data_IF_256452258609
#
_entry.id   IF_256452258609
#
_cell.length_a   1.000
_cell.length_b   1.000
_cell.length_c   1.000
_cell.angle_alpha   90.00
_cell.angle_beta   90.00
_cell.angle_gamma   90.00
#
_symmetry.space_group_name_H-M   'P 1'
#
loop_
_entity.id
_entity.type
_entity.pdbx_description
1 polymer ?
#
# COMPACT_ATOMS: atom_id res chain seq x y z
N UNK A 1 -10.40 -11.76 33.52
CA UNK A 1 -11.08 -11.32 33.20
C UNK A 1 -11.47 -10.17 32.85
N UNK A 2 -12.19 -9.25 32.01
CA UNK A 2 -12.40 -8.81 31.01
C UNK A 2 -13.29 -7.57 31.71
N UNK A 3 -12.73 -6.30 31.21
CA UNK A 3 -13.11 -5.21 31.78
C UNK A 3 -14.33 -4.34 31.13
N UNK A 4 -14.87 -5.46 30.13
CA UNK A 4 -15.97 -5.11 29.01
C UNK A 4 -17.51 -5.12 29.76
N UNK A 5 -17.69 -5.36 31.32
CA UNK A 5 -18.87 -5.57 32.17
C UNK A 5 -19.33 -6.80 31.63
N UNK A 6 -19.00 -7.68 30.90
CA UNK A 6 -20.10 -8.58 30.82
C UNK A 6 -20.15 -9.88 31.55
N UNK A 7 -18.75 -9.82 32.71
CA UNK A 7 -18.51 -10.88 33.58
C UNK A 7 -19.02 -10.36 34.74
N UNK A 8 -19.63 -11.45 35.85
CA UNK A 8 -20.19 -11.09 37.17
C UNK A 8 -18.75 -11.49 37.80
N UNK A 9 -18.18 -10.53 39.08
CA UNK A 9 -17.29 -10.47 40.15
C UNK A 9 -17.73 -11.55 41.07
N UNK A 10 -18.65 -11.69 41.39
CA UNK A 10 -19.35 -12.63 42.42
C UNK A 10 -19.06 -14.00 41.87
N UNK A 11 -18.83 -14.22 40.61
CA UNK A 11 -18.35 -15.60 40.33
C UNK A 11 -16.94 -16.31 40.38
N UNK A 12 -16.08 -15.32 40.73
CA UNK A 12 -14.34 -15.70 40.60
C UNK A 12 -14.34 -17.17 41.67
N UNK A 13 -15.17 -17.09 42.80
CA UNK A 13 -14.60 -18.24 43.87
C UNK A 13 -15.13 -19.69 43.08
N UNK A 14 -16.30 -19.46 41.97
CA UNK A 14 -16.25 -20.45 41.34
C UNK A 14 -15.72 -21.45 39.89
N UNK A 15 -14.51 -20.33 39.47
CA UNK A 15 -13.65 -20.62 39.13
C UNK A 15 -11.99 -21.25 39.68
N UNK A 16 -12.08 -20.62 40.94
CA UNK A 16 -11.09 -20.84 41.95
C UNK A 16 -11.28 -22.16 42.80
N UNK A 17 -12.76 -22.66 43.20
CA UNK A 17 -12.92 -23.74 43.76
C UNK A 17 -11.94 -24.84 43.12
N UNK A 18 -12.31 -25.38 41.70
CA UNK A 18 -11.49 -26.24 41.26
C UNK A 18 -10.07 -26.05 41.41
N UNK A 19 -9.59 -25.35 41.38
CA UNK A 19 -8.31 -25.07 41.70
C UNK A 19 -6.99 -25.86 43.21
N UNK A 20 -8.20 -25.04 43.86
CA UNK A 20 -7.65 -24.84 45.24
C UNK A 20 -8.50 -26.72 45.66
N UNK A 21 -9.49 -27.33 44.94
CA UNK A 21 -9.95 -28.95 45.43
C UNK A 21 -8.57 -29.60 45.08
N UNK A 22 -7.63 -28.81 43.75
CA UNK A 22 -6.53 -30.01 43.11
C UNK A 22 -7.10 -30.82 42.29
N UNK A 23 -8.48 -30.48 41.41
CA UNK A 23 -8.68 -30.83 40.09
C UNK A 23 -8.58 -30.32 39.07
N UNK A 24 -8.05 -29.04 39.07
CA UNK A 24 -7.59 -28.64 37.67
C UNK A 24 -6.52 -27.23 37.80
N UNK A 25 -5.87 -27.22 36.98
CA UNK A 25 -4.54 -26.17 37.12
C UNK A 25 -4.68 -24.94 36.11
N UNK A 26 -5.63 -24.95 35.51
CA UNK A 26 -6.18 -23.48 34.49
C UNK A 26 -8.17 -24.28 34.78
N UNK A 27 -8.44 -22.63 34.95
CA UNK A 27 -10.13 -23.25 34.91
C UNK A 27 -10.61 -21.95 33.83
N UNK A 28 -11.57 -22.62 33.01
CA UNK A 28 -12.22 -21.55 32.12
C UNK A 28 -13.55 -21.37 32.30
N UNK A 29 -13.82 -20.11 32.13
CA UNK A 29 -15.28 -20.12 32.43
C UNK A 29 -16.30 -19.59 30.94
N UNK A 30 -17.09 -20.44 31.22
CA UNK A 30 -17.95 -20.32 29.28
C UNK A 30 -19.38 -20.29 29.90
N UNK A 31 -19.78 -19.49 29.12
CA UNK A 31 -21.26 -18.59 29.11
C UNK A 31 -22.05 -20.05 28.54
N UNK A 32 -21.66 -21.14 28.22
CA UNK A 32 -22.83 -21.82 27.35
C UNK A 32 -23.01 -23.70 27.81
N UNK A 33 -22.29 -24.01 29.03
CA UNK A 33 -22.53 -25.27 29.58
C UNK A 33 -23.80 -25.58 29.60
N UNK A 34 -24.84 -25.13 29.97
CA UNK A 34 -26.17 -25.22 30.04
C UNK A 34 -27.17 -24.73 29.48
N UNK A 35 -26.60 -24.36 27.94
CA UNK A 35 -27.62 -24.06 27.09
C UNK A 35 -28.56 -22.40 27.30
N UNK A 36 -28.13 -21.70 28.27
CA UNK A 36 -29.02 -20.30 28.72
C UNK A 36 -28.50 -18.96 27.85
N UNK A 37 -27.91 -19.22 26.50
CA UNK A 37 -27.57 -18.87 25.69
C UNK A 37 -28.72 -18.04 25.11
N UNK A 38 -29.57 -17.54 25.66
CA UNK A 38 -30.77 -16.81 24.93
C UNK A 38 -30.67 -15.04 25.00
N UNK A 39 -29.89 -14.60 24.65
CA UNK A 39 -29.37 -13.51 24.56
C UNK A 39 -28.06 -13.17 23.46
N UNK A 40 -27.49 -14.28 22.85
CA UNK A 40 -26.14 -14.21 21.96
C UNK A 40 -26.46 -13.93 20.25
N UNK A 41 -26.07 -13.06 19.97
CA UNK A 41 -26.45 -12.60 18.07
C UNK A 41 -26.39 -14.03 17.49
N UNK A 42 -26.68 -14.22 16.24
CA UNK A 42 -26.96 -15.56 15.81
C UNK A 42 -25.35 -16.19 15.00
N UNK A 43 -25.27 -14.74 14.51
CA UNK A 43 -23.97 -14.57 13.92
C UNK A 43 -22.62 -14.35 14.85
N UNK A 44 -22.75 -14.51 15.69
CA UNK A 44 -21.22 -14.80 16.95
C UNK A 44 -21.08 -16.33 17.11
N UNK A 45 -22.30 -16.70 16.91
CA UNK A 45 -22.70 -18.44 17.33
C UNK A 45 -21.91 -19.41 16.57
N UNK A 46 -22.03 -18.65 14.70
CA UNK A 46 -21.43 -19.32 14.36
C UNK A 46 -20.12 -19.20 13.89
N UNK A 47 -19.44 -17.85 13.95
CA UNK A 47 -18.18 -17.66 13.92
C UNK A 47 -16.83 -18.51 15.42
N UNK A 48 -17.55 -18.45 16.38
CA UNK A 48 -17.06 -19.28 17.85
C UNK A 48 -17.01 -20.59 16.90
N UNK A 49 -18.20 -21.22 16.84
CA UNK A 49 -18.44 -22.47 16.95
C UNK A 49 -17.39 -22.80 15.70
N UNK A 50 -16.97 -22.04 15.26
CA UNK A 50 -15.38 -22.65 14.13
C UNK A 50 -14.09 -22.53 14.76
N UNK A 51 -13.85 -21.47 15.57
CA UNK A 51 -13.31 -21.65 16.49
C UNK A 51 -13.09 -22.47 17.54
N UNK A 52 -13.86 -23.01 18.28
CA UNK A 52 -13.85 -24.22 19.23
C UNK A 52 -14.12 -24.82 18.56
N UNK A 53 -14.01 -25.32 17.44
CA UNK A 53 -13.92 -26.83 16.72
C UNK A 53 -12.26 -27.13 16.09
N UNK A 54 -12.26 -25.81 16.15
CA UNK A 54 -10.81 -25.76 15.44
C UNK A 54 -9.63 -25.83 16.35
N UNK A 55 -9.96 -25.05 17.79
CA UNK A 55 -9.51 -25.12 19.00
C UNK A 55 -9.30 -26.92 19.45
N UNK A 56 -10.65 -27.49 19.64
CA UNK A 56 -10.38 -28.53 20.10
C UNK A 56 -9.81 -29.88 19.37
N UNK A 57 -10.03 -29.84 17.73
CA UNK A 57 -9.31 -30.36 16.63
C UNK A 57 -7.73 -30.36 17.26
N UNK A 58 -7.34 -29.47 17.30
CA UNK A 58 -5.53 -28.74 17.39
C UNK A 58 -5.44 -28.93 18.37
N UNK A 59 -6.36 -29.00 19.97
CA UNK A 59 -5.50 -29.04 21.10
C UNK A 59 -5.85 -30.77 21.61
N UNK A 60 -6.76 -31.25 21.26
CA UNK A 60 -7.38 -32.56 22.21
C UNK A 60 -8.53 -32.21 22.71
N UNK A 61 -9.02 -30.69 22.94
CA UNK A 61 -9.88 -30.86 24.69
C UNK A 61 -11.06 -30.45 24.06
N UNK A 62 -12.28 -30.89 24.89
CA UNK A 62 -13.62 -30.35 24.75
C UNK A 62 -14.15 -29.00 25.63
N UNK A 63 -13.64 -27.88 24.92
CA UNK A 63 -14.06 -26.68 25.71
C UNK A 63 -15.65 -26.16 24.61
N UNK A 64 -16.53 -25.59 25.92
CA UNK A 64 -17.45 -24.85 24.52
C UNK A 64 -17.25 -23.63 24.25
N UNK A 65 -16.62 -22.78 25.12
CA UNK A 65 -16.49 -21.74 25.17
C UNK A 65 -14.90 -21.29 24.99
N UNK A 66 -14.32 -21.46 23.98
CA UNK A 66 -12.84 -20.99 23.84
C UNK A 66 -12.48 -19.08 24.26
N UNK A 67 -13.21 -18.61 24.15
CA UNK A 67 -13.11 -16.74 23.67
C UNK A 67 -13.37 -16.49 24.84
N UNK A 68 -13.88 -16.92 26.25
CA UNK A 68 -13.91 -16.33 27.41
C UNK A 68 -12.49 -15.76 28.21
N UNK A 69 -12.59 -14.42 28.20
CA UNK A 69 -11.33 -13.79 29.11
C UNK A 69 -11.78 -13.87 30.75
N UNK A 70 -12.73 -14.71 31.30
CA UNK A 70 -12.66 -15.12 32.30
C UNK A 70 -12.61 -16.55 33.27
N UNK A 71 -11.18 -16.60 33.54
CA UNK A 71 -10.32 -17.76 33.67
C UNK A 71 -9.65 -17.67 34.78
N UNK A 72 -9.24 -18.75 35.42
CA UNK A 72 -8.32 -18.92 36.76
C UNK A 72 -7.44 -19.86 36.81
N UNK A 73 -6.27 -19.18 37.05
CA UNK A 73 -4.59 -20.32 37.24
C UNK A 73 -4.14 -20.71 38.23
N UNK A 74 -3.58 -21.40 38.72
CA UNK A 74 -2.90 -21.82 39.73
C UNK A 74 -1.20 -21.58 39.47
N UNK A 75 -0.84 -20.51 40.50
CA UNK A 75 0.30 -20.08 40.09
C UNK A 75 1.46 -20.71 39.28
N UNK A 76 2.05 -21.65 39.82
CA UNK A 76 2.84 -22.57 39.49
C UNK A 76 2.47 -22.67 37.23
N UNK A 77 1.38 -22.38 36.74
CA UNK A 77 0.97 -22.77 35.60
C UNK A 77 1.81 -21.10 34.65
N UNK A 78 1.56 -20.39 35.57
CA UNK A 78 1.97 -19.04 35.17
C UNK A 78 2.91 -18.75 34.20
N UNK A 79 4.41 -19.20 34.37
CA UNK A 79 5.48 -19.45 33.08
C UNK A 79 5.18 -20.39 31.94
N UNK A 80 3.95 -21.04 32.11
CA UNK A 80 4.04 -22.04 30.65
C UNK A 80 3.43 -21.58 29.65
N UNK A 81 2.79 -19.74 29.90
CA UNK A 81 2.21 -19.29 28.97
C UNK A 81 2.74 -17.92 27.77
N UNK A 82 3.04 -18.12 27.03
CA UNK A 82 4.27 -17.44 26.30
C UNK A 82 3.88 -15.87 25.73
N UNK A 83 2.15 -15.67 25.72
CA UNK A 83 1.74 -14.99 25.38
C UNK A 83 2.42 -14.17 23.55
N UNK A 84 2.53 -14.98 22.84
CA UNK A 84 3.40 -14.54 21.47
C UNK A 84 1.57 -14.20 20.81
N UNK A 85 0.94 -14.22 21.11
CA UNK A 85 -0.66 -13.82 20.15
C UNK A 85 -1.43 -12.18 20.79
N UNK A 86 -1.75 -11.65 19.66
CA UNK A 86 -2.18 -10.43 20.18
C UNK A 86 -3.87 -10.43 20.13
N UNK A 87 -4.41 -9.71 21.17
CA UNK A 87 -6.18 -9.77 20.46
C UNK A 87 -7.03 -11.27 21.65
N UNK A 88 -7.74 -11.22 21.03
CA UNK A 88 -8.75 -12.16 20.99
C UNK A 88 -8.04 -13.61 20.74
N UNK A 89 -6.85 -13.82 20.28
CA UNK A 89 -5.90 -14.93 19.84
C UNK A 89 -5.38 -15.14 21.25
N UNK A 90 -5.07 -14.80 22.15
CA UNK A 90 -4.23 -14.83 23.24
C UNK A 90 -5.27 -16.23 23.72
N UNK A 91 -6.25 -15.51 23.92
CA UNK A 91 -7.55 -17.07 25.14
C UNK A 91 -7.27 -18.37 24.19
N UNK A 92 -6.87 -17.96 22.75
CA UNK A 92 -6.79 -19.82 21.93
C UNK A 92 -5.17 -20.06 22.81
N UNK A 93 -4.33 -19.56 22.66
CA UNK A 93 -2.71 -19.48 22.86
C UNK A 93 -2.65 -20.04 24.02
N UNK A 94 -3.27 -19.89 24.89
CA UNK A 94 -3.44 -19.99 25.87
C UNK A 94 -3.78 -21.09 26.62
N UNK A 95 -4.77 -21.78 25.85
CA UNK A 95 -5.71 -23.50 26.28
C UNK A 95 -4.40 -24.08 25.40
N UNK A 96 -3.67 -24.00 24.34
CA UNK A 96 -2.82 -24.75 23.37
C UNK A 96 -1.60 -24.62 24.80
N UNK A 97 -0.75 -23.54 25.11
CA UNK A 97 -0.07 -23.50 25.62
C UNK A 97 -0.13 -24.86 27.03
N UNK A 98 -1.19 -23.86 27.70
CA UNK A 98 -1.61 -25.17 28.64
C UNK A 98 -1.60 -26.69 28.60
N UNK A 99 -2.24 -27.35 27.20
CA UNK A 99 -2.40 -28.19 26.59
C UNK A 99 -1.01 -29.13 26.23
N UNK A 100 -0.24 -28.41 25.39
CA UNK A 100 1.40 -28.49 25.65
C UNK A 100 1.84 -28.60 26.59
N UNK A 101 2.33 -28.54 27.49
CA UNK A 101 2.02 -28.11 28.98
C UNK A 101 1.60 -29.36 30.08
N UNK A 102 0.86 -30.47 29.45
CA UNK A 102 0.01 -31.09 30.01
C UNK A 102 -0.91 -30.54 31.60
N UNK A 103 -1.67 -29.03 31.44
CA UNK A 103 -2.46 -28.69 32.47
C UNK A 103 -3.39 -29.38 32.69
N UNK A 104 -4.31 -29.51 33.73
CA UNK A 104 -5.62 -30.02 34.16
C UNK A 104 -6.35 -28.99 33.89
N UNK A 105 -7.02 -28.64 32.61
CA UNK A 105 -7.64 -27.66 31.89
C UNK A 105 -9.15 -28.45 32.58
N UNK A 106 -10.30 -27.50 33.39
CA UNK A 106 -11.59 -27.24 33.21
C UNK A 106 -12.29 -26.54 33.24
N UNK A 107 -13.64 -26.29 32.76
CA UNK A 107 -14.66 -25.94 32.53
C UNK A 107 -15.46 -25.29 33.57
N UNK A 108 -16.13 -24.21 33.95
CA UNK A 108 -17.05 -23.99 34.80
C UNK A 108 -18.04 -23.25 34.00
N UNK A 109 -19.27 -23.23 34.36
CA UNK A 109 -20.63 -22.27 33.76
C UNK A 109 -20.42 -21.24 34.44
N UNK A 110 -20.39 -19.65 33.87
CA UNK A 110 -20.70 -18.48 34.16
C UNK A 110 -21.44 -17.96 33.94
N UNK A 111 -22.29 -17.15 34.29
CA UNK A 111 -23.32 -15.73 33.65
C UNK A 111 -22.91 -14.53 32.77
N UNK A 112 -23.75 -14.19 32.37
CA UNK A 112 -23.17 -13.42 31.09
C UNK A 112 -24.33 -11.90 31.31
N UNK A 113 -23.82 -10.87 32.03
CA UNK A 113 -24.51 -9.49 31.66
C UNK A 113 -24.26 -9.04 30.56
N UNK A 114 -25.70 -8.79 29.40
CA UNK A 114 -25.43 -8.03 28.29
C UNK A 114 -26.53 -6.33 28.24
N UNK A 115 -25.56 -5.60 28.85
CA UNK A 115 -26.30 -4.00 28.81
C UNK A 115 -25.42 -3.43 28.02
N UNK A 116 -26.49 -2.29 27.67
CA UNK A 116 -25.97 -1.88 26.31
C UNK A 116 -24.86 -0.84 26.08
N UNK A 117 -23.77 -1.11 24.81
CA UNK A 117 -22.94 -0.60 24.09
C UNK A 117 -22.21 -1.23 23.93
N UNK A 118 -21.41 -2.73 23.75
CA UNK A 118 -19.92 -3.19 23.46
C UNK A 118 -20.09 -3.46 22.06
N UNK A 119 -18.56 -2.98 21.39
CA UNK A 119 -18.02 -2.77 20.17
C UNK A 119 -18.51 -4.57 19.69
N UNK A 120 -18.95 -4.77 18.30
CA UNK A 120 -19.19 -5.59 17.70
C UNK A 120 -18.28 -6.22 16.52
N UNK A 121 -17.04 -6.83 17.50
CA UNK A 121 -15.64 -7.42 16.15
C UNK A 121 -16.11 -8.55 15.66
N UNK A 122 -16.21 -8.89 14.08
CA UNK A 122 -16.42 -9.59 13.72
C UNK A 122 -15.27 -10.93 13.75
N UNK A 123 -16.05 -12.24 13.73
CA UNK A 123 -14.94 -13.37 14.42
C UNK A 123 -14.32 -14.32 12.72
N UNK A 124 -15.23 -13.81 12.04
CA UNK A 124 -15.06 -14.71 10.87
C UNK A 124 -13.55 -14.23 10.01
N UNK A 125 -13.52 -13.44 10.21
CA UNK A 125 -12.52 -12.72 9.13
C UNK A 125 -10.95 -13.52 9.44
N UNK A 126 -10.71 -13.61 10.80
CA UNK A 126 -9.52 -14.58 11.37
C UNK A 126 -9.08 -15.91 11.05
N UNK A 127 -10.15 -16.89 10.96
CA UNK A 127 -10.42 -18.24 10.76
C UNK A 127 -8.97 -18.53 9.61
N UNK A 128 -8.98 -17.82 9.13
CA UNK A 128 -7.75 -18.53 7.49
C UNK A 128 -6.12 -18.28 7.62
N UNK A 129 -5.88 -17.54 8.92
CA UNK A 129 -4.60 -17.18 8.92
C UNK A 129 -3.23 -18.13 10.04
N UNK A 130 -4.28 -19.08 10.59
CA UNK A 130 -3.45 -20.29 11.54
C UNK A 130 -2.37 -20.56 10.35
N UNK A 131 -1.06 -20.46 9.70
CA UNK A 131 -0.25 -20.99 9.42
C UNK A 131 0.95 -20.26 9.76
N UNK A 132 1.45 -18.91 9.77
CA UNK A 132 2.74 -18.59 9.78
C UNK A 132 2.78 -17.48 10.97
N UNK A 133 4.07 -16.86 11.17
CA UNK A 133 3.96 -16.56 12.58
C UNK A 133 3.21 -14.83 12.25
N UNK A 134 2.99 -13.80 13.53
CA UNK A 134 2.29 -12.73 13.36
C UNK A 134 2.84 -11.81 11.81
N UNK A 135 2.00 -11.33 10.79
CA UNK A 135 2.35 -10.16 10.04
C UNK A 135 2.40 -9.24 10.28
N UNK A 136 3.56 -8.53 9.87
CA UNK A 136 3.41 -6.97 10.70
C UNK A 136 2.77 -5.98 9.40
N UNK A 137 1.54 -6.12 9.46
CA UNK A 137 0.95 -4.65 8.68
C UNK A 137 1.41 -3.35 8.85
N UNK A 138 1.57 -2.76 7.77
CA UNK A 138 1.39 -1.17 7.78
C UNK A 138 0.78 -0.07 6.92
N UNK A 139 0.08 0.99 7.30
CA UNK A 139 -0.41 1.48 6.61
C UNK A 139 0.62 2.92 7.04
N UNK A 140 1.13 3.27 5.05
CA UNK A 140 2.14 4.33 5.22
C UNK A 140 1.23 5.80 4.72
N UNK A 141 1.50 7.03 4.78
CA UNK A 141 1.09 7.71 4.14
C UNK A 141 2.07 9.11 4.15
N UNK A 142 2.25 9.67 3.28
CA UNK A 142 3.17 11.31 3.25
C UNK A 142 2.26 11.99 3.39
N UNK A 143 2.85 12.89 3.99
CA UNK A 143 1.76 13.94 4.37
C UNK A 143 2.29 15.43 4.49
N UNK A 144 1.50 16.69 3.73
CA UNK A 144 1.84 17.58 3.57
C UNK A 144 0.74 18.83 3.78
N UNK A 145 0.34 19.45 4.81
CA UNK A 145 -0.37 20.09 5.25
C UNK A 145 -2.11 19.70 5.12
N UNK A 146 -2.08 18.60 5.33
CA UNK A 146 -3.38 17.81 5.79
C UNK A 146 -3.89 17.97 7.28
N UNK A 147 -3.76 18.62 7.54
CA UNK A 147 -4.55 19.23 8.78
C UNK A 147 -6.07 18.49 9.01
N UNK A 148 -7.03 18.86 7.99
CA UNK A 148 -8.35 18.05 7.67
C UNK A 148 -8.78 16.97 7.48
N UNK A 149 -7.60 16.22 7.02
CA UNK A 149 -8.43 15.30 6.17
C UNK A 149 -7.39 13.92 7.11
N UNK A 150 -6.04 14.22 7.57
CA UNK A 150 -5.08 13.19 8.14
C UNK A 150 -5.55 12.33 9.53
N UNK A 151 -6.70 13.14 10.18
CA UNK A 151 -7.01 12.19 11.13
C UNK A 151 -8.26 11.52 10.71
N UNK A 152 -8.79 11.66 9.66
CA UNK A 152 -9.79 10.65 9.37
C UNK A 152 -9.15 9.26 8.83
N UNK A 153 -8.37 9.84 7.94
CA UNK A 153 -7.27 8.55 7.22
C UNK A 153 -6.51 7.55 7.71
N UNK A 154 -6.28 8.11 9.05
CA UNK A 154 -5.33 7.33 10.20
C UNK A 154 -6.61 6.46 11.00
N UNK A 155 -7.45 7.00 11.23
CA UNK A 155 -8.47 6.52 12.10
C UNK A 155 -9.20 5.35 11.41
N UNK A 156 -9.50 5.68 9.87
CA UNK A 156 -9.67 4.79 8.77
C UNK A 156 -8.34 3.36 8.59
N UNK A 157 -7.66 3.61 8.71
CA UNK A 157 -6.45 3.14 8.18
C UNK A 157 -6.22 1.87 9.35
N UNK A 158 -6.25 2.55 10.80
CA UNK A 158 -6.11 1.65 12.12
C UNK A 158 -7.22 0.11 12.13
N UNK A 159 -8.13 0.42 11.55
CA UNK A 159 -9.06 -0.56 10.99
C UNK A 159 -8.08 -2.06 10.32
N UNK A 160 -7.39 -1.97 10.04
CA UNK A 160 -7.18 -2.99 8.74
C UNK A 160 -5.57 -3.14 9.24
N UNK A 161 -4.68 -2.17 9.90
CA UNK A 161 -3.34 -2.72 9.93
C UNK A 161 -2.75 -2.57 10.96
N UNK A 162 -1.57 -3.19 11.53
CA UNK A 162 -1.18 -3.20 13.12
C UNK A 162 -0.59 -1.93 13.42
N UNK A 163 0.29 -1.02 12.79
CA UNK A 163 0.73 0.24 12.99
C UNK A 163 0.64 1.42 11.56
N UNK A 164 0.35 2.50 11.75
CA UNK A 164 -0.13 3.54 11.11
C UNK A 164 1.69 4.59 11.03
N UNK A 165 2.25 4.89 9.83
CA UNK A 165 3.56 5.91 9.90
C UNK A 165 3.06 6.60 8.92
N UNK A 166 3.14 7.90 9.54
CA UNK A 166 2.34 9.03 9.01
C UNK A 166 4.38 9.73 8.68
N UNK A 167 4.35 10.02 7.59
CA UNK A 167 5.81 10.71 7.08
C UNK A 167 5.49 12.26 6.57
N UNK A 168 5.90 12.91 7.57
CA UNK A 168 5.12 14.49 8.06
C UNK A 168 6.23 15.34 7.24
N UNK A 169 5.98 15.69 5.65
CA UNK A 169 7.11 16.38 4.89
C UNK A 169 7.23 18.13 5.29
N UNK A 170 7.71 18.42 6.33
CA UNK A 170 7.50 19.71 7.02
C UNK A 170 6.62 20.61 6.41
N UNK A 171 5.61 19.94 7.09
CA UNK A 171 3.98 20.79 7.03
C UNK A 171 4.19 22.24 8.03
N UNK A 172 3.70 23.21 8.15
CA UNK A 172 3.44 24.49 8.72
C UNK A 172 2.48 24.25 9.46
N UNK A 173 0.91 23.48 9.24
CA UNK A 173 -0.09 23.33 10.00
C UNK A 173 0.17 21.92 11.14
N UNK A 174 -1.22 21.82 11.62
CA UNK A 174 -0.97 20.49 12.70
C UNK A 174 -1.40 19.28 12.52
N UNK A 175 -0.68 19.04 11.49
CA UNK A 175 -0.76 17.87 10.66
C UNK A 175 0.43 16.78 11.02
N UNK A 176 1.19 17.30 12.08
CA UNK A 176 1.91 16.09 12.88
C UNK A 176 1.10 15.83 14.18
N UNK A 177 0.93 17.19 14.42
CA UNK A 177 0.65 17.06 15.91
C UNK A 177 -0.70 16.11 16.32
N UNK A 178 -1.89 16.43 15.01
CA UNK A 178 -2.73 15.51 14.81
C UNK A 178 -2.31 14.00 14.79
N UNK A 179 -1.85 13.78 13.65
CA UNK A 179 -0.91 12.46 13.71
C UNK A 179 -0.12 11.60 15.00
N UNK A 180 0.22 12.45 15.91
CA UNK A 180 0.67 12.16 16.67
C UNK A 180 -0.10 11.84 17.68
N UNK A 181 -1.32 12.50 18.07
CA UNK A 181 -2.17 12.28 19.10
C UNK A 181 -3.39 11.01 18.73
N UNK A 182 -3.08 10.79 17.79
CA UNK A 182 -3.91 9.38 17.09
C UNK A 182 -3.33 8.67 17.34
N UNK A 183 -1.95 8.24 17.54
CA UNK A 183 -0.93 7.14 17.82
C UNK A 183 -0.19 6.67 16.63
N UNK A 184 -0.44 7.44 15.57
CA UNK A 184 0.75 7.17 14.48
C UNK A 184 1.89 7.28 14.83
N UNK A 185 2.93 6.15 14.31
CA UNK A 185 4.51 6.79 13.98
C UNK A 185 4.92 7.97 13.34
N UNK A 186 5.13 9.00 13.39
CA UNK A 186 5.23 10.29 12.72
C UNK A 186 6.96 10.45 12.45
N UNK A 187 7.18 10.50 11.46
CA UNK A 187 8.11 11.02 10.66
C UNK A 187 8.44 11.88 10.24
N UNK A 188 9.11 13.27 10.80
CA UNK A 188 9.14 14.85 10.54
C UNK A 188 10.19 15.28 9.74
N UNK A 189 9.98 15.40 8.54
CA UNK A 189 11.16 16.04 7.43
C UNK A 189 11.22 17.70 8.28
N UNK A 190 12.73 17.93 8.04
CA UNK A 190 12.83 19.50 8.73
C UNK A 190 12.65 20.77 7.45
N UNK A 191 12.42 19.96 6.49
CA UNK A 191 11.69 20.62 5.06
C UNK A 191 11.09 19.69 4.07
N UNK A 192 10.63 20.19 3.02
CA UNK A 192 9.75 19.98 2.46
C UNK A 192 11.12 19.09 1.05
N UNK A 193 10.94 18.09 1.17
CA UNK A 193 11.49 16.87 0.46
C UNK A 193 10.84 16.44 -0.76
N UNK A 194 9.87 16.51 -1.49
CA UNK A 194 9.02 16.39 -2.24
C UNK A 194 7.66 14.60 -1.94
N UNK A 195 7.30 14.51 -2.25
CA UNK A 195 6.69 13.28 -2.34
C UNK A 195 7.80 12.06 -2.29
N UNK A 196 8.86 12.16 -3.14
CA UNK A 196 9.68 10.95 -3.34
C UNK A 196 10.23 10.84 -2.41
N UNK A 197 10.89 11.95 -1.51
CA UNK A 197 11.48 12.34 -0.62
C UNK A 197 10.82 11.53 0.80
N UNK A 198 9.20 11.68 0.75
CA UNK A 198 8.64 11.58 1.63
C UNK A 198 8.51 9.61 1.70
N UNK A 199 7.76 9.32 0.47
CA UNK A 199 8.03 7.51 0.08
C UNK A 199 9.72 7.16 0.38
N UNK A 200 10.41 7.32 0.26
CA UNK A 200 12.28 7.03 0.74
C UNK A 200 12.22 6.47 2.06
N UNK A 201 11.44 7.73 2.72
CA UNK A 201 11.53 7.44 4.38
C UNK A 201 10.64 6.60 4.78
N UNK A 202 9.47 6.51 3.69
CA UNK A 202 8.38 5.47 4.50
C UNK A 202 8.90 3.98 3.58
N UNK A 203 9.43 3.81 2.37
CA UNK A 203 9.98 2.58 2.37
C UNK A 203 11.40 2.31 3.64
N UNK A 204 12.47 2.78 3.81
CA UNK A 204 13.21 2.63 4.91
C UNK A 204 12.69 2.56 6.40
N UNK A 205 11.68 2.77 6.90
CA UNK A 205 11.33 2.92 8.21
C UNK A 205 10.64 1.14 7.80
N UNK A 206 9.95 0.97 7.39
CA UNK A 206 9.26 0.08 6.72
C UNK A 206 10.25 -1.22 6.59
N UNK A 207 11.29 -1.30 6.46
CA UNK A 207 12.17 -2.27 6.37
C UNK A 207 13.10 -2.28 7.98
N UNK A 208 12.85 -0.83 8.06
CA UNK A 208 13.74 -1.71 9.96
C UNK A 208 12.63 -1.83 10.77
N UNK A 209 11.63 -1.46 10.46
CA UNK A 209 10.47 -2.75 11.51
C UNK A 209 10.11 -3.85 10.98
N UNK A 210 10.75 -4.30 9.83
CA UNK A 210 10.61 -5.30 9.36
C UNK A 210 9.47 -5.89 8.90
N UNK A 211 8.44 -5.12 8.73
CA UNK A 211 7.05 -5.05 7.74
C UNK A 211 6.79 -5.78 7.17
N UNK A 212 5.92 -7.05 6.81
CA UNK A 212 5.68 -7.98 6.37
C UNK A 212 4.71 -7.67 4.86
N UNK A 213 4.02 -6.48 5.12
CA UNK A 213 3.21 -5.86 4.42
C UNK A 213 2.96 -4.36 4.28
N UNK A 214 3.48 -3.59 3.81
CA UNK A 214 2.74 -1.98 3.68
C UNK A 214 2.01 -1.52 2.61
N UNK A 215 1.16 -0.63 2.99
CA UNK A 215 0.31 -0.05 2.30
C UNK A 215 0.03 1.42 2.08
N UNK A 216 0.41 1.83 1.42
CA UNK A 216 0.61 3.73 0.86
C UNK A 216 -0.58 3.79 0.36
N UNK A 217 -0.89 4.83 1.61
CA UNK A 217 -2.43 5.54 0.81
C UNK A 217 -2.21 7.20 1.08
N UNK A 218 -2.76 8.09 0.11
CA UNK A 218 -2.55 9.42 0.35
C UNK A 218 -3.52 10.20 1.42
N UNK A 219 -2.81 11.35 2.19
CA UNK A 219 -3.73 11.47 3.56
C UNK A 219 -4.80 12.58 3.13
N UNK A 220 -4.74 13.41 1.94
CA UNK A 220 -6.02 13.63 1.17
C UNK A 220 -7.53 13.57 1.56
N UNK A 221 -7.57 11.84 1.98
CA UNK A 221 -9.06 11.83 2.00
C UNK A 221 -9.95 11.38 0.91
N UNK A 222 -9.27 11.15 -0.33
CA UNK A 222 -9.64 10.75 -1.53
C UNK A 222 -10.06 9.10 -1.54
N UNK A 223 -9.35 8.77 -1.00
CA UNK A 223 -9.04 7.28 -0.88
C UNK A 223 -9.85 6.56 0.27
N UNK A 224 -11.11 5.60 0.14
CA UNK A 224 -11.42 4.98 0.47
C UNK A 224 -10.58 3.99 1.48
N UNK A 225 -9.67 4.02 3.23
CA UNK A 225 -9.01 3.25 3.76
C UNK A 225 -9.72 1.29 4.15
N UNK A 226 -11.08 1.53 3.90
CA UNK A 226 -12.39 0.43 3.25
C UNK A 226 -11.64 -0.63 2.33
N UNK A 227 -10.51 -0.28 1.59
CA UNK A 227 -10.35 -1.09 0.79
C UNK A 227 -8.98 -1.98 0.90
N UNK A 228 -8.15 -1.47 1.53
CA UNK A 228 -6.92 -1.72 2.16
C UNK A 228 -6.83 -3.58 2.26
N UNK A 229 -8.29 -4.14 2.63
CA UNK A 229 -8.21 -5.98 3.10
C UNK A 229 -8.26 -6.07 1.16
N UNK A 230 -8.41 -5.39 0.52
CA UNK A 230 -8.70 -5.82 -1.14
C UNK A 230 -7.39 -6.13 -1.72
N UNK A 231 -6.30 -4.89 -1.21
CA UNK A 231 -4.83 -4.63 -1.91
C UNK A 231 -3.95 -6.07 -0.94
N UNK A 232 -4.43 -6.30 0.41
CA UNK A 232 -3.48 -7.28 1.02
C UNK A 232 -3.84 -8.49 1.02
N UNK A 233 -5.51 -8.33 0.44
CA UNK A 233 -5.57 -10.07 -0.09
C UNK A 233 -4.95 -10.45 -1.26
N UNK A 234 -4.84 -9.41 -2.12
CA UNK A 234 -4.03 -9.49 -3.20
C UNK A 234 -2.65 -9.76 -2.98
N UNK A 235 -2.04 -9.82 -2.61
CA UNK A 235 -0.53 -9.48 -2.16
C UNK A 235 -0.58 -11.23 -0.88
N UNK A 236 -1.68 -11.70 -0.53
CA UNK A 236 -1.49 -13.25 0.39
C UNK A 236 -1.59 -14.08 -0.97
N UNK A 237 -2.66 -13.67 -1.71
CA UNK A 237 -2.41 -14.58 -3.33
C UNK A 237 -1.45 -14.65 -3.92
N UNK A 238 -0.25 -14.10 -3.55
CA UNK A 238 0.98 -14.53 -4.17
C UNK A 238 1.58 -12.95 -5.25
N UNK A 239 0.67 -11.78 -4.70
CA UNK A 239 1.63 -10.74 -6.02
C UNK A 239 2.91 -9.94 -4.22
N UNK A 240 3.76 -9.50 -5.25
CA UNK A 240 4.94 -8.79 -4.17
C UNK A 240 4.44 -7.42 -4.16
N UNK A 241 3.50 -6.98 -5.15
CA UNK A 241 2.67 -5.48 -4.98
C UNK A 241 1.76 -5.76 -6.37
N UNK A 242 0.75 -4.60 -5.46
CA UNK A 242 -0.60 -4.42 -5.66
C UNK A 242 -0.86 -2.73 -5.84
N UNK A 243 -1.24 -2.66 -6.77
CA UNK A 243 -1.83 -1.07 -7.31
C UNK A 243 -3.58 -0.63 -7.39
N UNK A 244 -3.83 -0.09 -6.32
CA UNK A 244 -5.33 0.26 -6.32
C UNK A 244 -5.54 0.94 -7.52
N UNK A 245 -6.49 0.69 -8.68
CA UNK A 245 -6.41 1.02 -9.87
C UNK A 245 -8.14 1.95 -10.10
N UNK A 246 -8.05 2.98 -10.21
CA UNK A 246 -9.28 3.96 -10.25
C UNK A 246 -9.80 3.25 -11.63
N UNK A 247 -9.60 2.93 -12.42
CA UNK A 247 -9.93 2.60 -14.13
C UNK A 247 -10.17 1.15 -14.74
N UNK A 248 -9.88 0.21 -13.35
CA UNK A 248 -10.25 -1.01 -13.84
C UNK A 248 -11.88 -1.41 -13.27
N UNK A 249 -12.68 -2.00 -14.42
CA UNK A 249 -13.80 -2.24 -14.75
C UNK A 249 -14.94 -1.19 -14.93
N UNK A 250 -14.62 -0.04 -15.77
CA UNK A 250 -15.75 1.00 -16.33
C UNK A 250 -15.25 2.05 -15.39
N UNK A 251 -14.91 2.04 -14.10
CA UNK A 251 -15.27 3.04 -12.89
C UNK A 251 -14.69 4.08 -12.87
N UNK A 252 -14.50 5.04 -14.14
CA UNK A 252 -13.72 6.16 -14.20
C UNK A 252 -14.80 7.00 -14.41
N UNK A 253 -15.86 7.07 -14.44
CA UNK A 253 -17.29 8.16 -14.84
C UNK A 253 -16.75 9.35 -13.86
N UNK A 254 -16.40 9.12 -12.44
CA UNK A 254 -16.17 10.59 -11.79
C UNK A 254 -14.78 11.01 -11.97
N UNK A 255 -13.93 10.70 -12.48
CA UNK A 255 -12.86 11.01 -13.01
C UNK A 255 -12.60 11.86 -13.51
N UNK A 256 -12.90 13.46 -13.53
CA UNK A 256 -12.54 14.80 -14.58
C UNK A 256 -11.83 14.58 -15.78
N UNK A 257 -12.43 15.02 -17.20
CA UNK A 257 -11.54 14.59 -18.40
C UNK A 257 -10.37 14.90 -18.62
N UNK A 258 -10.45 16.41 -18.19
CA UNK A 258 -8.40 16.08 -18.57
C UNK A 258 -7.57 15.96 -17.75
N UNK A 259 -8.03 15.32 -16.51
CA UNK A 259 -7.49 14.56 -15.41
C UNK A 259 -6.99 13.05 -16.38
N UNK A 260 -8.11 12.39 -16.44
CA UNK A 260 -8.41 11.43 -17.30
C UNK A 260 -7.13 11.21 -18.87
N UNK A 261 -6.96 12.07 -19.72
CA UNK A 261 -6.20 12.31 -20.09
C UNK A 261 -4.77 12.62 -20.07
N UNK A 262 -4.68 13.22 -19.31
CA UNK A 262 -3.19 13.23 -18.50
C UNK A 262 -2.61 12.51 -17.92
N UNK A 263 -3.57 11.78 -17.38
CA UNK A 263 -3.14 10.19 -16.81
C UNK A 263 -2.46 9.08 -17.89
N UNK A 264 -4.04 8.97 -18.62
CA UNK A 264 -3.80 8.35 -19.87
C UNK A 264 -2.72 8.30 -20.63
N UNK A 265 -1.99 10.06 -20.47
CA UNK A 265 -0.85 9.81 -21.54
C UNK A 265 0.68 9.63 -20.49
N UNK A 266 0.28 9.74 -19.85
CA UNK A 266 1.47 9.43 -18.18
C UNK A 266 1.58 7.99 -18.30
N UNK A 267 0.84 7.14 -18.57
CA UNK A 267 0.24 5.61 -18.18
C UNK A 267 1.06 5.04 -19.55
N UNK A 268 0.73 6.01 -20.32
CA UNK A 268 1.43 5.32 -21.80
C UNK A 268 3.03 5.66 -21.91
N UNK A 269 2.82 6.62 -21.11
CA UNK A 269 4.72 7.22 -21.53
C UNK A 269 5.61 6.06 -20.55
N UNK A 270 4.94 5.62 -19.06
CA UNK A 270 5.49 5.08 -18.56
C UNK A 270 5.33 3.25 -18.56
N UNK A 271 4.71 3.10 -19.22
CA UNK A 271 4.15 1.62 -19.74
C UNK A 271 5.33 1.30 -21.19
N UNK A 272 4.97 2.48 -21.89
CA UNK A 272 6.28 2.48 -22.33
C UNK A 272 7.52 2.22 -22.13
N UNK A 273 8.00 2.86 -21.12
CA UNK A 273 9.34 3.35 -20.42
C UNK A 273 9.66 1.49 -19.93
N UNK A 274 8.84 1.20 -18.80
CA UNK A 274 8.82 -0.11 -18.28
C UNK A 274 8.63 -0.97 -19.06
N UNK A 275 8.11 -1.04 -20.21
CA UNK A 275 7.83 -2.47 -20.76
C UNK A 275 6.90 -3.64 -20.23
N UNK A 276 5.87 -2.62 -19.54
CA UNK A 276 5.03 -3.00 -18.68
C UNK A 276 3.73 -2.60 -19.02
N UNK A 277 2.55 -3.18 -19.27
CA UNK A 277 0.96 -2.08 -19.01
C UNK A 277 0.55 -2.20 -17.52
N UNK A 278 0.44 -0.73 -16.95
CA UNK A 278 -0.27 -0.61 -15.87
C UNK A 278 -1.92 0.37 -16.64
N UNK A 279 -2.58 -0.06 -15.52
CA UNK A 279 -4.11 0.62 -16.17
C UNK A 279 -4.08 2.00 -15.16
N UNK A 280 -3.02 2.39 -14.67
CA UNK A 280 -3.29 3.42 -12.69
C UNK A 280 -2.38 3.69 -12.64
N UNK A 281 -0.94 4.09 -13.51
CA UNK A 281 0.33 4.55 -12.95
C UNK A 281 0.40 5.80 -11.67
N UNK A 282 -0.29 6.20 -11.37
CA UNK A 282 -0.21 7.43 -10.62
C UNK A 282 -1.26 7.25 -9.80
N UNK A 283 -2.13 6.10 -8.98
CA UNK A 283 -2.51 5.90 -8.28
C UNK A 283 -1.21 5.96 -6.69
N UNK A 284 -1.57 6.89 -6.03
CA UNK A 284 -0.88 6.55 -4.46
C UNK A 284 -1.56 5.30 -3.49
N UNK A 285 -2.60 4.70 -4.00
CA UNK A 285 -2.95 3.92 -3.40
C UNK A 285 -2.05 2.69 -3.74
N UNK A 286 -1.16 1.92 -2.93
CA UNK A 286 -0.42 1.10 -3.53
C UNK A 286 -0.01 -0.23 -2.35
N UNK A 287 -0.13 -1.46 -2.54
CA UNK A 287 0.27 -2.41 -1.36
C UNK A 287 1.53 -3.34 -1.93
N UNK A 288 2.29 -3.38 -0.81
CA UNK A 288 3.88 -3.98 -0.93
C UNK A 288 3.62 -5.10 -0.18
N UNK A 289 4.55 -6.11 -0.53
CA UNK A 289 4.63 -7.28 0.01
C UNK A 289 6.34 -7.29 0.63
N UNK A 290 6.73 -8.08 1.78
CA UNK A 290 7.76 -8.47 2.25
C UNK A 290 9.19 -8.07 1.06
N UNK A 291 8.97 -8.86 0.15
CA UNK A 291 10.20 -9.14 -1.18
C UNK A 291 9.90 -7.50 -2.07
N UNK A 292 8.71 -6.53 -2.10
CA UNK A 292 9.09 -5.79 -2.47
C UNK A 292 9.42 -4.40 -1.43
N UNK A 293 9.37 -4.66 -0.36
CA UNK A 293 10.03 -3.60 0.34
C UNK A 293 11.54 -3.94 0.56
N UNK A 294 11.69 -5.05 0.40
CA UNK A 294 13.58 -5.38 0.40
C UNK A 294 14.07 -5.03 -0.52
N UNK A 295 13.75 -5.47 -1.95
CA UNK A 295 14.40 -4.67 -2.80
C UNK A 295 13.93 -3.18 -3.41
N UNK A 296 12.93 -2.69 -3.30
CA UNK A 296 12.77 -1.01 -3.68
C UNK A 296 13.26 -0.18 -2.87
N UNK A 297 14.23 0.20 -3.76
CA UNK A 297 15.05 1.72 -3.58
C UNK A 297 14.69 2.95 -4.34
N UNK A 298 14.19 3.83 -3.90
CA UNK A 298 13.59 5.45 -4.14
C UNK A 298 15.20 6.21 -3.98
N UNK A 299 15.25 6.40 -5.16
CA UNK A 299 16.69 7.35 -5.33
C UNK A 299 15.90 9.32 -5.82
N UNK A 300 15.17 8.76 -6.76
CA UNK A 300 14.30 10.54 -7.10
C UNK A 300 13.52 11.09 -5.60
N UNK A 301 13.53 12.54 -5.26
CA UNK A 301 12.96 12.87 -4.68
C UNK A 301 11.58 13.33 -5.13
N UNK A 302 11.10 13.52 -6.60
CA UNK A 302 10.00 14.07 -6.95
C UNK A 302 8.88 12.82 -7.41
N UNK A 303 7.71 13.71 -8.10
CA UNK A 303 6.99 12.74 -8.54
C UNK A 303 6.82 11.59 -9.37
N UNK A 304 8.44 11.23 -10.10
CA UNK A 304 8.93 10.19 -10.43
C UNK A 304 9.36 9.09 -9.43
N UNK A 305 9.34 9.47 -8.67
CA UNK A 305 9.65 8.28 -7.42
C UNK A 305 8.15 7.03 -8.02
N UNK A 306 7.41 7.68 -8.35
CA UNK A 306 6.20 6.56 -8.50
C UNK A 306 6.26 5.72 -9.57
N UNK A 307 7.27 6.35 -10.58
CA UNK A 307 7.36 5.48 -11.59
C UNK A 307 8.82 4.93 -11.38
N UNK A 308 9.44 5.55 -10.87
CA UNK A 308 10.57 4.64 -10.63
C UNK A 308 10.13 3.00 -9.60
N UNK A 309 9.89 3.26 -9.50
CA UNK A 309 9.14 2.24 -7.91
C UNK A 309 8.76 1.04 -9.07
N UNK A 310 7.66 1.32 -10.31
CA UNK A 310 7.31 0.51 -11.53
C UNK A 310 8.44 0.11 -12.40
N UNK A 311 9.48 0.40 -12.61
CA UNK A 311 10.55 0.16 -13.05
C UNK A 311 11.33 -0.62 -12.75
N UNK A 312 11.46 -0.70 -10.85
CA UNK A 312 12.07 -2.00 -10.52
C UNK A 312 11.49 -2.86 -10.13
N UNK A 313 9.98 -3.17 -10.28
CA UNK A 313 8.96 -4.49 -10.67
C UNK A 313 10.15 -5.05 -11.39
N UNK A 314 10.43 -4.67 -12.97
CA UNK A 314 10.76 -5.84 -13.71
C UNK A 314 12.14 -6.10 -13.57
N UNK A 315 13.03 -5.41 -12.81
CA UNK A 315 14.22 -5.72 -12.84
C UNK A 315 14.28 -6.61 -11.86
N UNK A 316 13.51 -6.82 -10.58
CA UNK A 316 13.36 -7.71 -9.79
C UNK A 316 13.24 -8.77 -9.43
N UNK A 317 11.95 -9.12 -10.73
CA UNK A 317 10.93 -10.18 -10.99
C UNK A 317 9.95 -9.66 -9.99
N UNK A 318 9.53 -8.83 -9.42
CA UNK A 318 7.93 -8.90 -8.90
C UNK A 318 7.20 -8.99 -9.21
N UNK A 319 5.91 -10.04 -9.20
CA UNK A 319 4.89 -10.23 -9.16
C UNK A 319 3.73 -9.21 -9.04
N UNK A 320 2.87 -8.63 -9.96
CA UNK A 320 2.08 -7.28 -9.49
C UNK A 320 0.95 -7.97 -9.72
N UNK A 321 -0.15 -7.29 -9.46
CA UNK A 321 -1.43 -7.18 -10.03
C UNK A 321 -2.36 -5.96 -9.45
N UNK A 322 -3.19 -5.51 -10.32
CA UNK A 322 -3.86 -4.19 -10.16
C UNK A 322 -4.93 -4.53 -9.37
N UNK A 323 -5.91 -3.84 -8.57
CA UNK A 323 -7.52 -3.90 -7.95
C UNK A 323 -8.12 -3.20 -8.00
N UNK A 324 -9.16 -3.11 -8.23
CA UNK A 324 -10.06 -1.79 -8.46
C UNK A 324 -10.27 -1.41 -7.27
N UNK A 325 -10.12 -0.09 -7.34
CA UNK A 325 -10.79 0.80 -6.01
C UNK A 325 -11.70 2.15 -6.43
N UNK A 326 -12.50 2.38 -5.28
CA UNK A 326 -13.19 3.79 -5.53
C UNK A 326 -12.69 5.04 -4.84
N UNK A 327 -12.21 6.08 -5.47
CA UNK A 327 -12.25 7.60 -4.99
C UNK A 327 -13.05 8.38 -5.13
N UNK A 328 -13.14 8.68 -3.69
CA UNK A 328 -14.42 10.05 -3.92
C UNK A 328 -14.03 11.37 -4.19
N UNK A 329 -14.16 11.61 -5.00
CA UNK A 329 -13.98 13.31 -5.86
C UNK A 329 -14.97 14.41 -4.88
N UNK A 330 -15.73 13.97 -4.28
CA UNK A 330 -16.57 15.37 -3.44
C UNK A 330 -15.79 15.74 -2.25
N UNK A 331 -14.38 15.72 -2.23
CA UNK A 331 -13.64 16.59 -1.25
C UNK A 331 -13.81 17.85 -1.61
N UNK A 332 -14.49 19.05 -1.25
CA UNK A 332 -13.99 20.11 -1.42
C UNK A 332 -12.56 20.31 -0.88
N UNK A 333 -12.15 21.74 -1.84
CA UNK A 333 -10.70 22.15 -1.88
C UNK A 333 -9.94 21.03 -2.33
N UNK A 334 -9.96 19.80 -3.25
CA UNK A 334 -8.79 19.11 -3.51
C UNK A 334 -8.32 19.63 -5.08
N UNK A 335 -7.18 20.45 -4.53
CA UNK A 335 -6.57 21.20 -5.90
C UNK A 335 -6.47 22.67 -6.14
N UNK A 336 -5.57 23.41 -5.54
CA UNK A 336 -5.47 25.14 -5.88
C UNK A 336 -4.81 25.32 -6.55
N UNK A 337 -4.73 24.42 -7.78
CA UNK A 337 -3.75 24.45 -9.07
C UNK A 337 -4.78 24.83 -10.71
N UNK A 338 -4.39 25.54 -11.08
CA UNK A 338 -5.22 26.12 -12.06
C UNK A 338 -5.03 24.83 -13.19
N UNK A 339 -6.24 24.62 -13.55
CA UNK A 339 -6.67 23.25 -14.57
C UNK A 339 -5.37 23.10 -15.60
N UNK A 340 -5.31 24.35 -16.18
CA UNK A 340 -4.10 24.79 -17.40
C UNK A 340 -2.50 24.66 -16.93
N UNK A 341 -2.59 25.10 -16.07
CA UNK A 341 -0.84 24.79 -15.24
C UNK A 341 -0.36 23.78 -14.84
N UNK A 342 -1.86 23.23 -14.80
CA UNK A 342 -0.94 21.71 -13.73
C UNK A 342 -0.83 20.66 -14.84
N UNK A 343 -1.82 20.62 -16.47
CA UNK A 343 -1.93 20.48 -17.75
C UNK A 343 -0.39 20.25 -18.44
N UNK A 344 0.04 21.68 -18.68
CA UNK A 344 1.06 22.42 -19.01
C UNK A 344 2.21 21.56 -17.77
N UNK A 345 2.42 21.56 -16.88
CA UNK A 345 3.45 21.28 -16.01
C UNK A 345 3.68 19.76 -16.21
N UNK A 346 2.20 18.94 -16.18
CA UNK A 346 2.51 16.94 -16.56
C UNK A 346 2.83 17.19 -18.40
N UNK A 347 2.89 18.26 -19.23
CA UNK A 347 3.55 17.89 -20.86
C UNK A 347 4.70 18.56 -20.42
N UNK A 348 5.08 19.41 -19.78
CA UNK A 348 6.68 19.69 -19.62
C UNK A 348 7.60 18.48 -18.69
N UNK A 349 6.94 17.59 -18.19
CA UNK A 349 7.35 16.34 -17.27
C UNK A 349 7.69 15.27 -17.83
N UNK A 350 6.58 15.05 -18.82
CA UNK A 350 6.61 14.05 -19.84
C UNK A 350 7.76 13.97 -20.77
N UNK A 351 7.67 15.58 -21.17
CA UNK A 351 9.07 16.02 -22.04
C UNK A 351 10.34 16.00 -21.76
N UNK A 352 10.17 15.87 -20.31
CA UNK A 352 11.85 15.66 -19.43
C UNK A 352 11.92 14.16 -19.56
N UNK A 353 10.84 13.56 -19.07
CA UNK A 353 11.06 12.06 -18.62
C UNK A 353 11.42 11.46 -20.09
N UNK A 354 11.16 11.18 -21.63
CA UNK A 354 11.04 11.17 -22.46
C UNK A 354 13.09 11.51 -23.06
N UNK A 355 12.93 12.83 -23.25
CA UNK A 355 14.44 13.45 -23.23
C UNK A 355 15.13 12.24 -21.96
N UNK A 356 15.23 12.29 -20.57
CA UNK A 356 16.21 11.63 -20.07
C UNK A 356 16.18 9.67 -20.00
N UNK A 357 14.86 9.44 -20.33
CA UNK A 357 15.15 7.81 -20.50
C UNK A 357 15.22 7.06 -21.98
N UNK A 358 14.62 7.86 -22.54
CA UNK A 358 14.52 7.64 -24.41
C UNK A 358 15.13 8.94 -25.12
N UNK A 359 16.66 9.87 -25.14
CA UNK A 359 16.97 10.35 -25.87
C UNK A 359 17.04 10.19 -27.55
N UNK A 360 17.24 8.55 -28.05
CA UNK A 360 17.47 8.25 -28.54
C UNK A 360 15.70 8.77 -29.70
N UNK A 361 14.81 8.21 -29.16
CA UNK A 361 13.11 8.80 -29.56
C UNK A 361 12.85 10.29 -29.52
N UNK A 362 13.46 11.16 -28.23
CA UNK A 362 13.08 12.59 -28.18
C UNK A 362 13.83 13.25 -29.42
N UNK A 363 15.23 13.08 -29.62
CA UNK A 363 16.14 13.97 -30.44
C UNK A 363 15.74 13.33 -32.11
N UNK A 364 15.71 11.89 -32.22
CA UNK A 364 16.05 11.43 -33.56
C UNK A 364 14.73 11.68 -34.43
N UNK A 365 13.79 11.11 -33.66
CA UNK A 365 12.26 10.84 -34.42
C UNK A 365 11.90 13.01 -35.30
N UNK A 366 11.77 13.55 -34.21
CA UNK A 366 11.78 14.97 -34.90
C UNK A 366 13.00 15.54 -35.86
N UNK A 367 14.18 14.80 -35.62
CA UNK A 367 15.28 14.89 -36.40
C UNK A 367 14.96 14.77 -38.05
N UNK A 368 14.56 13.15 -37.69
CA UNK A 368 14.03 12.92 -39.33
C UNK A 368 13.07 13.42 -39.66
N UNK A 369 12.08 13.66 -39.12
CA UNK A 369 11.13 14.43 -39.71
C UNK A 369 11.39 16.17 -40.49
N UNK A 370 12.41 16.56 -40.06
CA UNK A 370 13.22 17.56 -40.38
C UNK A 370 14.34 17.84 -41.66
N UNK A 371 14.69 16.25 -41.26
CA UNK A 371 15.50 15.86 -42.49
C UNK A 371 14.98 15.88 -43.87
N UNK A 372 13.73 14.83 -43.53
CA UNK A 372 12.79 14.42 -44.79
C UNK A 372 12.06 15.61 -45.57
N UNK A 373 11.66 16.82 -44.27
CA UNK A 373 11.09 18.06 -44.91
C UNK A 373 12.46 18.43 -45.67
N UNK A 374 13.19 18.16 -45.08
CA UNK A 374 14.83 19.22 -46.16
C UNK A 374 14.61 19.00 -47.38
N UNK A 375 14.84 17.56 -47.14
CA UNK A 375 15.38 16.71 -48.46
C UNK A 375 14.00 16.99 -49.48
N UNK A 376 12.94 16.83 -48.89
CA UNK A 376 11.74 16.98 -50.53
C UNK A 376 11.98 18.43 -50.92
N UNK A 377 12.19 19.44 -49.96
CA UNK A 377 12.15 20.36 -50.31
C UNK A 377 13.60 20.82 -51.49
N UNK A 378 14.65 20.05 -50.81
CA UNK A 378 15.83 20.20 -51.88
C UNK A 378 15.82 19.11 -53.22
N UNK A 379 14.48 18.52 -53.53
CA UNK A 379 13.85 17.64 -54.38
C UNK A 379 13.58 18.73 -55.53
N UNK A 380 12.49 19.50 -54.93
CA UNK A 380 11.59 20.50 -55.40
C UNK A 380 12.73 21.58 -56.15
N UNK A 381 13.83 21.76 -54.63
CA UNK A 381 15.12 23.27 -55.55
C UNK A 381 15.74 22.69 -56.85
N UNK A 382 16.32 21.34 -56.67
CA UNK A 382 17.12 20.90 -57.89
C UNK A 382 16.01 21.32 -59.17
N UNK A 383 14.55 21.14 -59.31
CA UNK A 383 13.60 20.86 -60.05
C UNK A 383 13.77 22.33 -60.69
N UNK A 384 13.67 23.32 -59.86
CA UNK A 384 13.71 24.71 -60.32
C UNK A 384 14.33 25.46 -60.84
N UNK A 385 16.08 24.94 -60.22
CA UNK A 385 17.00 25.47 -60.50
C UNK A 385 16.98 24.83 -62.37
N UNK A 386 17.28 23.33 -62.11
CA UNK A 386 17.38 22.94 -63.90
C UNK A 386 16.19 23.44 -65.03
N UNK A 387 14.91 23.84 -64.45
CA UNK A 387 13.89 24.47 -64.94
C UNK A 387 14.45 25.61 -65.67
N UNK A 388 15.28 26.30 -65.14
CA UNK A 388 15.71 27.51 -65.64
C UNK A 388 15.23 28.66 -64.42
N UNK A 389 14.29 28.54 -63.27
CA UNK A 389 13.25 29.60 -62.62
C UNK A 389 14.17 29.57 -61.25
N UNK A 390 13.49 30.80 -60.61
CA UNK A 390 14.48 31.29 -59.90
C UNK A 390 14.36 30.92 -58.73
N UNK A 391 15.48 30.96 -57.36
CA UNK A 391 15.59 30.44 -56.27
C UNK A 391 14.87 31.31 -55.05
N UNK A 392 13.69 30.91 -54.68
CA UNK A 392 13.19 31.87 -54.04
C UNK A 392 14.05 31.70 -52.40
N UNK A 393 14.42 32.82 -51.97
CA UNK A 393 15.42 32.63 -50.55
C UNK A 393 15.03 32.62 -49.38
N UNK A 394 13.65 32.30 -49.36
CA UNK A 394 12.91 32.19 -47.88
C UNK A 394 13.05 30.43 -47.84
N UNK A 395 12.14 29.68 -48.64
CA UNK A 395 12.25 27.80 -48.79
C UNK A 395 13.47 27.78 -49.03
N UNK A 396 14.61 28.06 -49.47
CA UNK A 396 16.09 27.70 -49.70
C UNK A 396 16.57 27.79 -48.34
N UNK A 397 16.38 28.46 -48.16
CA UNK A 397 17.10 28.78 -46.15
C UNK A 397 16.71 28.25 -45.30
N UNK A 398 15.55 28.24 -45.56
CA UNK A 398 14.89 27.16 -44.71
C UNK A 398 14.83 25.45 -44.79
N UNK A 399 15.25 25.02 -46.20
CA UNK A 399 15.53 23.71 -46.42
C UNK A 399 16.80 23.56 -46.13
N UNK A 400 18.23 24.42 -45.77
CA UNK A 400 19.10 24.10 -45.71
C UNK A 400 19.14 24.14 -43.99
N UNK A 401 18.58 24.93 -43.44
CA UNK A 401 18.43 24.71 -41.86
C UNK A 401 17.74 23.66 -41.32
N UNK A 402 16.70 23.30 -41.72
CA UNK A 402 15.59 21.99 -41.71
C UNK A 402 17.18 21.06 -41.69
N UNK A 403 17.51 20.58 -42.81
CA UNK A 403 18.53 19.49 -43.27
C UNK A 403 20.02 19.53 -41.76
N UNK A 404 20.19 20.73 -41.82
CA UNK A 404 21.23 20.97 -40.67
C UNK A 404 20.49 21.07 -39.07
N UNK A 405 19.75 21.17 -38.77
CA UNK A 405 19.59 20.93 -37.69
C UNK A 405 18.72 19.39 -37.43
N UNK A 406 17.84 18.82 -38.37
CA UNK A 406 17.31 17.59 -38.38
C UNK A 406 18.44 16.62 -38.26
N UNK A 407 19.59 16.81 -39.28
CA UNK A 407 21.33 16.00 -38.62
C UNK A 407 21.93 15.78 -37.74
N UNK A 408 21.92 16.97 -37.20
CA UNK A 408 22.45 17.42 -35.70
C UNK A 408 21.53 16.58 -34.90
N UNK A 409 19.92 16.78 -34.68
CA UNK A 409 19.15 16.57 -33.60
C UNK A 409 19.25 14.78 -33.88
N UNK A 410 19.60 14.28 -34.78
CA UNK A 410 19.87 12.95 -35.04
C UNK A 410 21.00 12.32 -34.53
N UNK A 411 22.15 12.91 -34.90
CA UNK A 411 23.43 13.02 -34.17
C UNK A 411 23.57 13.02 -33.00
N UNK A 412 22.53 13.60 -32.18
CA UNK A 412 22.47 14.23 -30.76
C UNK A 412 21.75 12.50 -30.36
N UNK A 413 20.75 12.48 -30.55
CA UNK A 413 19.63 11.34 -30.02
C UNK A 413 20.57 10.50 -30.33
N UNK A 414 21.55 9.90 -31.14
CA UNK A 414 22.76 8.53 -31.35
C UNK A 414 23.74 8.98 -30.08
N UNK A 415 24.48 10.09 -29.92
CA UNK A 415 25.00 10.22 -28.92
C UNK A 415 24.90 9.71 -27.53
N UNK A 416 23.46 10.62 -27.23
CA UNK A 416 22.88 10.39 -25.80
C UNK A 416 22.08 9.11 -25.63
N UNK A 417 22.10 8.42 -26.46
CA UNK A 417 21.76 6.64 -26.56
C UNK A 417 22.67 6.25 -25.95
N UNK A 418 24.12 6.23 -26.75
CA UNK A 418 25.10 5.57 -26.80
C UNK A 418 26.06 5.71 -25.01
N UNK A 419 25.85 7.29 -25.01
CA UNK A 419 26.27 7.80 -23.02
C UNK A 419 25.25 6.53 -22.15
N UNK A 420 24.02 6.63 -22.55
CA UNK A 420 22.87 6.37 -21.75
C UNK A 420 23.36 5.40 -21.55
N UNK A 421 23.45 4.28 -22.39
CA UNK A 421 23.49 3.15 -22.54
C UNK A 421 25.01 2.77 -21.89
N UNK A 422 26.12 3.41 -21.95
CA UNK A 422 27.60 3.22 -21.16
C UNK A 422 27.20 3.33 -19.95
N UNK A 423 26.63 4.78 -19.45
CA UNK A 423 26.10 4.73 -17.75
C UNK A 423 25.12 3.38 -17.29
N UNK A 424 24.21 2.77 -18.45
CA UNK A 424 23.64 2.17 -17.58
C UNK A 424 24.96 0.70 -17.09
N UNK A 425 25.52 0.40 -18.59
CA UNK A 425 26.63 -0.58 -18.29
C UNK A 425 27.17 -0.76 -17.20
N UNK A 426 27.68 0.72 -16.31
CA UNK A 426 28.66 0.68 -15.80
C UNK A 426 28.07 0.49 -14.08
N UNK A 427 26.92 0.96 -14.25
CA UNK A 427 25.90 1.19 -12.88
C UNK A 427 26.36 -0.52 -12.08
N UNK A 428 25.60 -1.55 -13.52
CA UNK A 428 25.98 -3.21 -13.19
C UNK A 428 27.41 -3.50 -13.17
N UNK A 429 28.02 -2.82 -12.41
CA UNK A 429 29.73 -3.65 -12.38
C UNK A 429 29.87 -2.82 -10.94
N UNK A 430 29.52 -2.08 -10.35
CA UNK A 430 29.28 -1.84 -9.08
C UNK A 430 28.63 -2.29 -8.01
N UNK A 431 27.63 -3.17 -8.37
CA UNK A 431 27.04 -4.21 -7.67
C UNK A 431 26.89 -5.46 -7.38
N UNK A 432 28.69 -5.56 -8.08
CA UNK A 432 29.05 -6.89 -7.82
C UNK A 432 30.51 -7.19 -7.56
N UNK A 433 30.31 -5.89 -6.48
CA UNK A 433 31.39 -6.32 -5.61
C UNK A 433 30.93 -5.94 -3.89
#
# INVERSE_FOLDING_TARGET
>A
MDTDGQHDAEEIPKLIAPILEGEADMVNGSRYMNGNGKNTPFYRRIGQNVLDTATNLNSGLSITDTQSGFRAFAVHTVPVFKFRSNGLAIESEMLADAMKAGLRVKEVEIGVKYDAGCSTENPVSYGKWIKYGKITTVAAMPAFNEEKYIAKTIVGCRKYVDKVIVVDDGSTDATAEIAEALGAIVIKHPENRGYGGALKTIFESAREMKADAMVIIDSDGQHDSGEIPKLLESLNNGADLVIGSRFINGNGKNVPAYRKIGMKVLDSATNFAGGIHFSDTQSGFRAYGKKAIEKIRINDTDMSAGSEILMQIKDHDLKFKEVEIHCNYDVEDTSSQNPVSHGVKVLVQILRDVELRKPLYYFTVPGIILMVVGLVMGINFIENWRSGGELPLGPTLFMIIAIQVGMISIFCGFILHSISRLLDNSKFKWDVT
#
